data_IF_316011667686
#
_entry.id   IF_316011667686
#
_cell.length_a   1.000
_cell.length_b   1.000
_cell.length_c   1.000
_cell.angle_alpha   90.00
_cell.angle_beta   90.00
_cell.angle_gamma   90.00
#
_symmetry.space_group_name_H-M   'P 1'
#
loop_
_entity.id
_entity.type
_entity.pdbx_description
1 polymer ?
#
# COMPACT_ATOMS: atom_id res chain seq x y z
N UNK A 1 24.61 -20.98 -12.21
CA UNK A 1 24.02 -19.75 -13.31
C UNK A 1 22.82 -20.22 -13.86
N UNK A 2 21.85 -19.74 -13.13
CA UNK A 2 19.86 -19.38 -13.59
C UNK A 2 20.10 -18.07 -13.37
N UNK A 3 19.90 -17.97 -14.68
CA UNK A 3 19.18 -16.57 -14.92
C UNK A 3 17.77 -16.43 -15.08
N UNK A 4 17.14 -15.80 -14.06
CA UNK A 4 15.64 -15.61 -14.04
C UNK A 4 15.65 -14.42 -14.74
N UNK A 5 14.70 -14.82 -16.07
CA UNK A 5 14.29 -13.25 -16.67
C UNK A 5 13.51 -12.57 -15.99
N UNK A 6 12.87 -11.31 -16.53
CA UNK A 6 12.01 -10.51 -16.06
C UNK A 6 10.41 -10.91 -16.64
N UNK A 7 9.60 -11.32 -15.03
CA UNK A 7 7.81 -11.51 -15.77
C UNK A 7 7.20 -12.60 -14.67
N UNK A 8 7.33 -12.34 -13.80
CA UNK A 8 6.66 -13.04 -12.64
C UNK A 8 5.43 -13.47 -12.17
N UNK A 9 4.88 -14.10 -12.57
CA UNK A 9 3.09 -14.68 -11.80
C UNK A 9 3.83 -15.47 -11.19
N UNK A 10 3.29 -15.50 -9.82
CA UNK A 10 3.06 -16.90 -9.30
C UNK A 10 2.47 -17.92 -9.46
N UNK A 11 2.75 -18.67 -9.29
CA UNK A 11 2.19 -20.34 -9.22
C UNK A 11 0.49 -20.81 -8.41
N UNK A 12 -0.39 -21.13 -9.27
CA UNK A 12 -1.69 -20.92 -8.48
C UNK A 12 -1.45 -21.94 -6.89
N UNK A 13 -0.71 -22.79 -6.99
CA UNK A 13 -0.70 -23.25 -6.08
C UNK A 13 -0.26 -22.99 -4.70
N UNK A 14 -0.23 -21.68 -4.60
CA UNK A 14 0.65 -20.57 -3.26
C UNK A 14 -0.52 -20.19 -2.58
N UNK A 15 -1.77 -20.23 -3.00
CA UNK A 15 -3.04 -19.48 -3.32
C UNK A 15 -3.63 -20.06 -1.46
N UNK A 16 -3.15 -20.98 -0.90
CA UNK A 16 -4.16 -21.92 -0.33
C UNK A 16 -3.28 -22.68 1.09
N UNK A 17 -3.13 -21.57 1.57
CA UNK A 17 -3.37 -21.94 3.27
C UNK A 17 -3.28 -20.72 4.48
N UNK A 18 -4.40 -20.64 5.20
CA UNK A 18 -4.01 -19.97 7.15
C UNK A 18 -3.45 -18.52 6.91
N UNK A 19 -4.15 -17.80 7.31
CA UNK A 19 -3.82 -16.68 8.85
C UNK A 19 -2.26 -16.57 8.79
N UNK A 20 -2.06 -14.85 8.73
CA UNK A 20 -0.76 -14.14 8.63
C UNK A 20 -0.34 -12.67 8.18
N UNK A 21 -0.74 -11.87 8.07
CA UNK A 21 -0.05 -10.26 7.42
C UNK A 21 0.34 -9.91 6.60
N UNK A 22 -0.15 -9.50 5.86
CA UNK A 22 0.66 -8.57 4.70
C UNK A 22 0.93 -9.16 3.06
N UNK A 23 -0.21 -8.76 2.19
CA UNK A 23 0.38 -9.25 0.47
C UNK A 23 1.20 -10.12 0.23
N UNK A 24 0.60 -11.24 -0.33
CA UNK A 24 1.21 -12.43 -0.80
C UNK A 24 2.52 -12.22 -1.85
N UNK A 25 2.55 -11.20 -2.53
CA UNK A 25 3.35 -11.01 -3.06
C UNK A 25 4.74 -10.46 -2.37
N UNK A 26 4.72 -9.36 -1.20
CA UNK A 26 5.96 -8.88 -0.33
C UNK A 26 5.84 -10.33 1.07
N UNK A 27 5.36 -11.34 1.06
CA UNK A 27 5.38 -12.22 1.49
C UNK A 27 5.74 -13.26 0.96
N UNK A 28 5.63 -13.89 0.02
CA UNK A 28 6.36 -14.83 -0.97
C UNK A 28 7.47 -13.98 -1.08
N UNK A 29 8.25 -13.04 -1.31
CA UNK A 29 9.47 -12.19 -1.78
C UNK A 29 10.28 -12.72 -0.57
N UNK A 30 9.42 -12.35 1.18
CA UNK A 30 10.16 -11.92 1.61
C UNK A 30 10.78 -13.72 2.09
N UNK A 31 9.85 -14.40 2.23
CA UNK A 31 10.25 -16.10 2.24
C UNK A 31 11.37 -16.22 1.50
N UNK A 32 11.56 -16.23 0.12
CA UNK A 32 12.14 -16.72 -0.55
C UNK A 32 13.59 -16.17 -1.50
N UNK A 33 13.43 -15.02 -1.09
CA UNK A 33 14.36 -14.02 -1.85
C UNK A 33 15.07 -12.84 -0.61
N UNK A 34 14.43 -12.82 0.80
CA UNK A 34 15.36 -12.48 1.79
C UNK A 34 16.02 -12.92 2.31
N UNK A 35 17.19 -12.68 2.18
CA UNK A 35 18.06 -13.76 3.31
C UNK A 35 18.98 -12.21 4.53
N UNK A 36 18.68 -10.89 4.31
CA UNK A 36 19.35 -10.09 5.04
C UNK A 36 17.74 -9.46 6.37
N UNK A 37 18.08 -9.51 7.55
CA UNK A 37 17.60 -8.90 8.31
C UNK A 37 17.12 -7.36 8.19
N UNK A 38 17.67 -6.44 7.62
CA UNK A 38 17.52 -5.28 7.17
C UNK A 38 16.59 -5.03 6.22
N UNK A 39 16.52 -5.60 4.89
CA UNK A 39 15.36 -5.87 3.89
C UNK A 39 14.08 -6.97 4.48
N UNK A 40 14.07 -7.53 5.44
CA UNK A 40 13.22 -8.15 6.30
C UNK A 40 12.65 -7.46 7.05
N UNK A 41 13.25 -6.27 8.12
CA UNK A 41 12.69 -5.17 8.45
C UNK A 41 11.90 -4.69 7.81
N UNK A 42 12.73 -3.67 6.89
CA UNK A 42 11.77 -2.92 5.89
C UNK A 42 10.58 -3.61 5.65
N UNK A 43 10.80 -4.61 4.55
CA UNK A 43 9.08 -5.15 3.81
C UNK A 43 8.26 -5.30 5.01
N UNK A 44 8.47 -5.73 6.54
CA UNK A 44 7.53 -6.17 7.19
C UNK A 44 7.01 -4.45 7.84
N UNK A 45 7.97 -3.62 7.85
CA UNK A 45 7.13 -1.72 7.94
C UNK A 45 6.60 -1.72 6.98
N UNK A 46 6.66 -1.88 6.19
CA UNK A 46 5.81 -1.54 4.47
C UNK A 46 4.54 -2.22 4.83
N UNK A 47 4.35 -3.78 5.41
CA UNK A 47 3.10 -4.37 5.71
C UNK A 47 2.66 -3.71 6.95
N UNK A 48 3.22 -3.38 7.50
CA UNK A 48 2.30 -2.73 8.52
C UNK A 48 1.75 -1.63 8.28
N UNK A 49 2.70 -0.47 7.60
CA UNK A 49 2.39 0.49 6.73
C UNK A 49 1.36 0.55 6.03
N UNK A 50 0.82 -0.37 5.60
CA UNK A 50 -0.30 -0.81 4.53
C UNK A 50 -1.33 -0.89 5.17
N UNK A 51 -1.37 -1.63 6.31
CA UNK A 51 -2.58 -2.16 7.35
C UNK A 51 -2.76 -0.70 8.08
N UNK A 52 -1.96 0.10 8.59
CA UNK A 52 -2.17 1.32 9.64
C UNK A 52 -2.85 2.11 8.36
N UNK A 53 -2.65 2.47 7.38
CA UNK A 53 -3.30 3.34 5.88
C UNK A 53 -4.83 2.91 5.55
N UNK A 54 -4.70 1.00 5.45
CA UNK A 54 -6.03 0.81 5.55
C UNK A 54 -7.29 1.03 6.68
N UNK A 55 -6.46 0.98 7.88
CA UNK A 55 -7.40 1.25 9.01
C UNK A 55 -7.38 2.80 8.59
N UNK A 56 -7.21 3.62 8.41
CA UNK A 56 -6.70 4.93 8.16
C UNK A 56 -8.06 5.49 7.54
N UNK A 57 -8.57 5.10 6.59
CA UNK A 57 -9.15 4.84 5.45
C UNK A 57 -10.92 4.76 6.33
N UNK A 58 -10.69 3.35 6.63
CA UNK A 58 -12.01 3.09 7.66
C UNK A 58 -12.34 4.31 8.43
N UNK A 59 -11.62 4.61 8.99
CA UNK A 59 -12.03 5.80 10.43
C UNK A 59 -12.10 7.07 9.31
N UNK A 60 -11.87 7.24 7.79
CA UNK A 60 -12.26 8.76 7.65
C UNK A 60 -13.93 8.11 6.73
N UNK A 61 -13.99 6.93 6.73
CA UNK A 61 -15.82 6.20 5.92
C UNK A 61 -16.46 6.50 7.63
N UNK A 62 -16.12 6.45 8.57
CA UNK A 62 -16.57 6.65 10.04
C UNK A 62 -17.54 7.85 10.40
N UNK A 63 -16.07 9.04 9.93
CA UNK A 63 -16.15 10.53 10.28
C UNK A 63 -17.32 11.14 9.50
N UNK A 64 -17.54 10.79 8.42
CA UNK A 64 -18.53 11.27 7.44
C UNK A 64 -19.66 10.48 6.13
N UNK A 65 -20.73 10.71 5.71
CA UNK A 65 -21.19 9.94 4.84
C UNK A 65 -20.90 10.01 3.93
N UNK A 66 -19.98 10.57 3.61
CA UNK A 66 -18.69 11.28 2.66
C UNK A 66 -19.89 11.75 1.27
N UNK A 67 -19.14 11.96 0.20
CA UNK A 67 -19.78 12.11 -1.45
C UNK A 67 -19.05 11.09 -2.02
N UNK A 68 -19.79 11.34 -3.69
CA UNK A 68 -19.13 10.11 -4.66
C UNK A 68 -17.64 10.46 -4.87
N UNK A 69 -17.34 11.94 -4.48
CA UNK A 69 -15.88 11.95 -4.94
C UNK A 69 -15.04 11.33 -3.80
N UNK A 70 -15.62 11.52 -2.72
CA UNK A 70 -14.56 11.25 -1.42
C UNK A 70 -14.84 10.00 -1.16
N UNK A 71 -15.62 8.64 -1.49
CA UNK A 71 -15.88 7.54 -1.05
C UNK A 71 -15.27 6.92 -2.38
N UNK A 72 -15.25 7.02 -4.00
CA UNK A 72 -14.32 7.16 -4.78
C UNK A 72 -12.49 7.27 -4.35
N UNK A 73 -11.95 8.10 -4.33
CA UNK A 73 -11.15 8.37 -3.09
C UNK A 73 -10.26 7.49 -1.99
N UNK A 74 -11.63 6.92 -1.12
CA UNK A 74 -11.11 6.27 -0.01
C UNK A 74 -11.18 5.02 -0.49
N UNK A 75 -11.91 4.57 -1.64
CA UNK A 75 -11.92 2.69 -2.39
C UNK A 75 -10.37 2.86 -3.00
N UNK A 76 -10.15 3.78 -3.45
CA UNK A 76 -8.63 3.93 -4.14
C UNK A 76 -7.53 3.99 -3.34
N UNK A 77 -7.76 4.03 -2.70
CA UNK A 77 -6.73 4.04 -1.54
C UNK A 77 -6.80 2.86 -0.66
N UNK A 78 -8.14 1.97 -0.26
CA UNK A 78 -7.94 0.76 0.02
C UNK A 78 -7.71 -0.16 -0.93
N UNK A 79 -8.14 -0.20 -2.09
CA UNK A 79 -7.53 -0.90 -2.85
C UNK A 79 -5.85 -1.01 -3.48
N UNK A 80 -5.31 -0.10 -2.98
CA UNK A 80 -3.85 0.20 -3.19
C UNK A 80 -3.01 -0.48 -1.69
N UNK A 81 -3.84 -0.04 -1.02
CA UNK A 81 -2.87 -1.23 0.84
C UNK A 81 -3.80 -2.14 0.62
N UNK A 82 -4.50 -2.90 0.00
CA UNK A 82 -4.87 -4.66 -0.09
C UNK A 82 -4.17 -5.66 -0.30
N UNK A 83 -4.42 -6.58 0.05
CA UNK A 83 -3.20 -7.52 0.11
C UNK A 83 -2.91 -7.96 -1.02
N UNK A 84 -4.33 -7.74 -2.04
CA UNK A 84 -4.41 -8.34 -3.10
C UNK A 84 -4.19 -7.14 -4.38
N UNK A 85 -3.49 -6.27 -3.66
CA UNK A 85 -3.33 -5.42 -4.73
C UNK A 85 -1.55 -5.62 -5.86
N UNK A 86 -2.15 -5.67 -6.83
CA UNK A 86 -0.53 -5.70 -8.02
C UNK A 86 0.17 -4.49 -8.02
N UNK A 87 1.30 -4.62 -7.21
CA UNK A 87 2.09 -3.51 -7.18
C UNK A 87 3.65 -3.60 -8.29
N UNK A 88 3.82 -4.32 -9.37
CA UNK A 88 4.32 -4.45 -10.48
C UNK A 88 4.15 -3.14 -11.23
N UNK A 89 2.73 -2.63 -11.61
CA UNK A 89 2.59 -1.65 -12.53
C UNK A 89 2.69 -0.12 -11.36
N UNK A 90 2.69 -0.32 -10.40
CA UNK A 90 2.47 1.08 -9.56
C UNK A 90 3.75 2.11 -9.51
N UNK A 91 3.65 3.17 -9.91
CA UNK A 91 4.51 4.13 -10.31
C UNK A 91 4.16 5.60 -9.96
N UNK A 92 4.53 5.75 -9.14
CA UNK A 92 4.98 7.23 -8.57
C UNK A 92 5.46 8.60 -9.99
N UNK A 93 5.08 9.36 -9.89
CA UNK A 93 5.86 10.50 -10.79
C UNK A 93 6.61 11.61 -9.66
N UNK A 94 7.08 10.84 -8.57
CA UNK A 94 8.33 11.36 -7.58
C UNK A 94 9.65 11.12 -8.18
N UNK A 95 10.51 11.95 -8.21
CA UNK A 95 12.24 12.05 -8.34
C UNK A 95 13.03 10.91 -7.55
N UNK A 96 13.46 9.77 -8.75
CA UNK A 96 14.04 8.59 -7.91
C UNK A 96 14.71 8.76 -7.51
N UNK A 97 15.47 10.07 -7.92
CA UNK A 97 17.00 10.43 -7.65
C UNK A 97 16.96 10.84 -6.25
N UNK A 98 16.61 11.00 -5.05
CA UNK A 98 16.33 11.30 -4.21
C UNK A 98 15.81 10.35 -3.30
N UNK A 99 15.54 9.13 -3.53
CA UNK A 99 15.28 8.15 -2.50
C UNK A 99 16.66 7.42 -2.63
N UNK A 100 17.49 8.02 -1.51
CA UNK A 100 18.63 8.33 -1.01
C UNK A 100 19.63 7.06 -1.25
N UNK A 101 19.37 5.72 -1.44
CA UNK A 101 20.53 4.64 -1.28
C UNK A 101 20.10 3.70 -2.27
N UNK A 102 18.86 4.09 -3.22
CA UNK A 102 18.71 3.04 -4.67
C UNK A 102 19.16 3.24 -5.74
N UNK A 103 19.47 2.85 -6.64
CA UNK A 103 19.91 2.68 -7.53
C UNK A 103 18.37 3.13 -8.78
N UNK A 104 18.82 3.42 -9.68
CA UNK A 104 17.48 3.96 -10.55
C UNK A 104 16.75 2.61 -11.12
N UNK A 105 17.83 1.74 -11.37
CA UNK A 105 17.64 0.21 -11.70
C UNK A 105 16.46 -0.33 -10.77
N UNK A 106 17.04 -0.76 -9.06
CA UNK A 106 16.35 -0.60 -8.51
C UNK A 106 15.03 0.16 -8.08
N UNK A 107 15.14 1.14 -7.97
CA UNK A 107 14.02 1.39 -8.05
C UNK A 107 12.90 1.95 -8.58
N UNK A 108 13.21 1.69 -10.10
CA UNK A 108 12.34 1.40 -10.84
C UNK A 108 11.28 0.23 -11.03
N UNK A 109 12.54 -1.13 -11.08
CA UNK A 109 12.41 -2.41 -11.59
C UNK A 109 12.27 -3.07 -10.17
N UNK A 110 12.77 -3.03 -8.95
CA UNK A 110 12.97 -4.13 -7.97
C UNK A 110 11.79 -3.65 -6.67
N UNK A 111 11.81 -1.81 -6.60
CA UNK A 111 11.08 -1.48 -5.42
C UNK A 111 10.42 -0.58 -5.98
N UNK A 112 9.82 -0.17 -6.59
CA UNK A 112 9.21 0.79 -7.54
C UNK A 112 7.61 0.95 -7.14
N UNK A 113 7.08 -0.56 -6.94
CA UNK A 113 5.50 -0.38 -6.46
C UNK A 113 5.66 0.34 -4.86
N UNK A 114 6.65 -0.44 -4.02
CA UNK A 114 6.58 -0.45 -2.58
C UNK A 114 7.27 1.33 -2.16
N UNK A 115 8.05 1.85 -3.19
CA UNK A 115 9.03 3.23 -3.10
C UNK A 115 7.35 4.10 -3.48
N UNK A 116 6.57 3.91 -4.60
CA UNK A 116 5.69 4.44 -5.14
C UNK A 116 4.35 4.45 -4.58
N UNK A 117 4.14 3.24 -3.46
CA UNK A 117 2.64 3.15 -3.00
C UNK A 117 2.51 4.13 -1.34
N UNK A 118 3.83 4.84 -0.70
CA UNK A 118 2.92 6.02 -0.03
C UNK A 118 3.09 7.31 -0.42
N UNK A 119 4.06 7.83 -1.48
CA UNK A 119 3.64 9.05 -2.39
C UNK A 119 1.92 8.99 -2.76
N UNK A 120 1.88 7.95 -3.72
CA UNK A 120 0.27 7.30 -4.05
C UNK A 120 -0.57 7.73 -3.11
N UNK A 121 -0.66 7.04 -2.31
CA UNK A 121 -1.86 7.47 -0.86
C UNK A 121 -1.70 9.01 -0.73
N UNK A 122 -0.42 9.27 -0.42
CA UNK A 122 -0.18 10.58 0.74
C UNK A 122 -1.29 11.89 -0.26
N UNK A 123 -1.34 11.61 -1.57
CA UNK A 123 -1.39 12.67 -2.52
C UNK A 123 -3.28 11.92 -2.67
N UNK A 124 -3.71 10.95 -3.12
CA UNK A 124 -5.05 10.34 -2.67
C UNK A 124 -5.89 11.37 -1.12
N UNK A 125 -4.88 11.06 0.13
CA UNK A 125 -5.13 11.74 1.19
C UNK A 125 -5.61 13.08 1.22
N UNK A 126 -4.39 13.99 1.00
CA UNK A 126 -4.31 15.28 0.44
C UNK A 126 -5.38 15.74 -0.14
N UNK A 127 -6.29 14.59 -1.51
CA UNK A 127 -6.95 15.08 -2.40
C UNK A 127 -8.78 14.68 -1.48
N UNK A 128 -8.17 13.71 -0.69
CA UNK A 128 -9.64 13.86 0.31
C UNK A 128 -9.99 14.57 1.26
N UNK A 129 -8.70 15.33 1.89
CA UNK A 129 -9.07 16.34 2.69
C UNK A 129 -9.77 17.50 2.34
N UNK A 130 -9.32 17.69 1.07
CA UNK A 130 -9.38 18.98 0.60
C UNK A 130 -10.79 18.70 -0.02
N UNK A 131 -11.50 18.13 0.01
CA UNK A 131 -12.95 17.74 -0.96
C UNK A 131 -13.70 17.95 0.60
N UNK A 132 -13.08 17.13 1.79
CA UNK A 132 -13.86 16.39 3.13
C UNK A 132 -14.33 17.30 3.73
N UNK A 133 -13.40 18.93 3.77
CA UNK A 133 -13.29 20.17 4.29
C UNK A 133 -14.91 20.44 4.43
N UNK A 134 -15.43 20.62 3.51
CA UNK A 134 -16.56 21.14 3.09
C UNK A 134 -17.83 20.35 3.59
N UNK A 135 -17.77 18.82 4.28
CA UNK A 135 -18.57 17.74 4.49
C UNK A 135 -18.85 18.21 5.97
N UNK A 136 -20.36 18.23 6.62
CA UNK A 136 -20.47 17.97 7.85
C UNK A 136 -20.06 17.00 8.75
N UNK A 137 -19.14 17.01 9.77
CA UNK A 137 -18.77 15.79 10.44
C UNK A 137 -19.81 15.19 11.17
N UNK A 138 -19.96 13.82 10.76
CA UNK A 138 -20.56 13.24 11.90
C UNK A 138 -20.12 13.45 13.62
N UNK A 139 -21.40 13.58 14.38
CA UNK A 139 -20.86 13.91 16.22
C UNK A 139 -20.44 11.91 15.85
N UNK A 140 -19.19 11.90 16.21
CA UNK A 140 -19.16 11.02 17.23
C UNK A 140 -20.11 10.62 18.80
N UNK A 141 -21.63 10.69 18.34
CA UNK A 141 -21.88 10.11 19.36
C UNK A 141 -21.01 8.94 20.37
N UNK A 142 -20.45 9.84 21.61
CA UNK A 142 -20.09 9.18 22.57
C UNK A 142 -21.31 8.80 23.28
N UNK A 143 -21.64 7.72 23.11
CA UNK A 143 -22.55 6.46 23.86
C UNK A 143 -21.91 7.15 25.65
N UNK A 144 -23.29 8.33 26.06
CA UNK A 144 -23.80 8.43 27.00
C UNK A 144 -24.70 6.94 27.28
N UNK A 145 -24.40 6.03 27.80
CA UNK A 145 -24.87 5.04 29.45
C UNK A 145 -23.93 4.12 29.34
#
# INVERSE_FOLDING_TARGET
MEQLGPGWRPPPHLLADGAGVGGPQVQSYMEHYCNNSTDRRILLMFLDTCAELGKLCQRFEALHSGTPVTNNLLEKCKALVSQSNDLSSLRAKYPHDVVNHLSCDEARNHYGGVVSLIPIILDLMKEWVAHSEKLPRKALQHGAT
#
